data_IF_039599108627
#
_entry.id   IF_039599108627
#
_cell.length_a   1.000
_cell.length_b   1.000
_cell.length_c   1.000
_cell.angle_alpha   90.00
_cell.angle_beta   90.00
_cell.angle_gamma   90.00
#
_symmetry.space_group_name_H-M   'P 1'
#
loop_
_entity.id
_entity.type
_entity.pdbx_description
1 polymer ?
#
# COMPACT_ATOMS: atom_id res chain seq x y z
N UNK A 1 -3.29 9.08 14.91
CA UNK A 1 -4.28 9.65 13.78
C UNK A 1 -4.26 9.18 12.92
N UNK A 2 -5.03 8.28 11.38
CA UNK A 2 -4.85 8.16 10.87
C UNK A 2 -5.53 8.68 9.75
N UNK A 3 -4.81 8.04 8.35
CA UNK A 3 -5.82 9.07 7.00
C UNK A 3 -5.83 8.22 5.83
N UNK A 4 -6.42 8.34 5.26
CA UNK A 4 -6.84 7.19 3.64
C UNK A 4 -6.90 5.37 4.48
N UNK A 5 -6.51 5.24 5.87
CA UNK A 5 -6.35 3.49 6.52
C UNK A 5 -4.86 3.60 5.47
N UNK A 6 -4.63 4.17 5.21
CA UNK A 6 -2.48 3.98 4.19
C UNK A 6 -1.69 5.09 4.78
N UNK A 7 -1.65 5.96 5.72
CA UNK A 7 -0.91 6.78 6.44
C UNK A 7 -1.38 7.04 8.27
N UNK A 8 -0.33 7.07 9.08
CA UNK A 8 -0.57 6.85 10.15
C UNK A 8 0.38 8.24 10.78
N UNK A 9 0.05 9.08 12.07
CA UNK A 9 1.17 9.62 12.79
C UNK A 9 0.81 9.12 14.05
N UNK A 10 1.84 9.08 14.68
CA UNK A 10 1.91 8.54 16.56
C UNK A 10 2.07 9.55 16.70
N UNK A 11 1.97 9.80 18.01
CA UNK A 11 2.96 10.71 19.01
C UNK A 11 2.88 10.37 20.55
N UNK A 12 4.13 11.39 21.08
CA UNK A 12 4.05 11.10 22.57
C UNK A 12 4.24 12.59 22.86
N UNK A 13 3.91 12.93 24.34
CA UNK A 13 3.89 14.15 24.16
C UNK A 13 4.60 14.03 25.85
N UNK A 14 5.79 15.27 25.44
CA UNK A 14 7.09 15.05 26.94
C UNK A 14 6.28 15.54 27.77
N UNK A 15 7.77 16.07 28.73
CA UNK A 15 7.16 16.73 30.11
C UNK A 15 6.51 18.64 29.66
N UNK A 16 7.60 18.87 28.88
CA UNK A 16 7.59 20.14 28.20
C UNK A 16 6.60 20.25 27.16
N UNK A 17 5.91 21.63 27.28
CA UNK A 17 4.80 22.11 26.35
C UNK A 17 5.74 21.63 24.95
N UNK A 18 4.94 21.34 23.81
CA UNK A 18 5.64 21.62 22.55
C UNK A 18 6.24 23.19 22.18
N UNK A 19 5.57 24.41 22.82
CA UNK A 19 6.22 25.96 22.82
C UNK A 19 7.73 26.23 23.37
N UNK A 20 7.98 25.26 24.42
CA UNK A 20 9.19 25.67 24.97
C UNK A 20 10.23 24.48 24.43
N UNK A 21 9.71 23.57 24.69
CA UNK A 21 10.35 22.09 24.41
C UNK A 21 10.50 21.57 23.00
N UNK A 22 10.00 22.36 21.68
CA UNK A 22 10.08 21.75 20.78
C UNK A 22 9.43 20.59 20.30
N UNK A 23 9.66 20.10 18.95
CA UNK A 23 8.82 18.71 18.62
C UNK A 23 9.74 18.21 17.88
N UNK A 24 10.10 17.09 18.44
CA UNK A 24 10.91 16.08 17.53
C UNK A 24 10.45 14.76 16.66
N UNK A 25 10.54 14.89 14.94
CA UNK A 25 9.60 14.31 14.21
C UNK A 25 10.70 13.68 13.42
N UNK A 26 10.14 12.24 13.14
CA UNK A 26 10.30 11.25 12.56
C UNK A 26 9.34 11.10 11.47
N UNK A 27 10.20 10.83 10.05
CA UNK A 27 9.10 10.42 8.67
C UNK A 27 9.94 8.95 8.26
N UNK A 28 8.74 8.73 7.63
CA UNK A 28 9.09 7.42 6.87
C UNK A 28 7.50 7.43 6.35
N UNK A 29 7.41 6.13 5.16
CA UNK A 29 6.58 6.30 4.06
C UNK A 29 6.03 4.52 4.53
N UNK A 30 4.71 4.30 4.02
CA UNK A 30 4.13 3.07 4.31
C UNK A 30 4.08 2.16 3.07
N UNK A 31 4.17 2.73 1.90
CA UNK A 31 3.86 1.72 0.35
C UNK A 31 5.58 1.49 0.04
N UNK A 32 5.52 0.44 -0.31
CA UNK A 32 6.71 0.09 -1.33
C UNK A 32 6.06 -1.10 -2.69
N UNK A 33 7.19 -0.76 -3.79
CA UNK A 33 6.61 -1.20 -5.12
C UNK A 33 6.40 -2.44 -5.62
N UNK A 34 5.18 -2.60 -6.10
CA UNK A 34 4.20 -3.70 -6.13
C UNK A 34 3.63 -3.93 -7.14
N UNK A 35 3.09 -5.17 -7.83
CA UNK A 35 2.14 -5.46 -8.80
C UNK A 35 0.80 -4.85 -8.23
N UNK A 36 -0.33 -4.04 -8.89
CA UNK A 36 -1.59 -3.93 -8.51
C UNK A 36 -2.39 -4.45 -9.49
N UNK A 37 -3.65 -4.96 -8.68
CA UNK A 37 -4.93 -5.17 -9.81
C UNK A 37 -5.36 -4.41 -10.70
N UNK A 38 -5.59 -4.10 -12.14
CA UNK A 38 -6.31 -2.84 -12.65
C UNK A 38 -7.66 -2.81 -12.52
N UNK A 39 -8.27 -1.85 -12.98
CA UNK A 39 -9.90 -1.75 -12.38
C UNK A 39 -10.71 -2.85 -13.11
N UNK A 40 -10.46 -3.24 -14.63
CA UNK A 40 -10.41 -4.23 -15.50
C UNK A 40 -10.12 -5.08 -15.77
N UNK A 41 -9.33 -6.42 -14.57
CA UNK A 41 -8.44 -6.92 -14.54
C UNK A 41 -8.55 -8.68 -15.62
N UNK A 42 -10.01 -8.63 -15.80
CA UNK A 42 -9.93 -10.03 -15.98
C UNK A 42 -9.58 -10.14 -17.53
N UNK A 43 -8.70 -11.32 -17.95
CA UNK A 43 -7.99 -11.99 -18.86
C UNK A 43 -8.43 -13.17 -18.98
N UNK A 44 -8.24 -13.07 -20.30
CA UNK A 44 -8.60 -15.24 -20.68
C UNK A 44 -7.69 -15.55 -21.92
N UNK A 45 -6.83 -16.34 -21.60
CA UNK A 45 -5.47 -16.80 -22.73
C UNK A 45 -5.47 -17.71 -22.44
N UNK A 46 -5.14 -18.91 -23.39
CA UNK A 46 -4.44 -19.80 -23.70
C UNK A 46 -4.96 -21.04 -22.46
N UNK A 47 -6.46 -21.10 -22.04
CA UNK A 47 -7.26 -21.96 -21.52
C UNK A 47 -7.02 -21.18 -19.86
N UNK A 48 -6.39 -19.91 -19.73
CA UNK A 48 -5.99 -19.39 -17.77
C UNK A 48 -6.94 -18.34 -18.01
N UNK A 49 -7.10 -17.81 -16.54
CA UNK A 49 -7.67 -16.74 -16.34
C UNK A 49 -6.55 -16.30 -15.31
N UNK A 50 -6.47 -14.85 -15.86
CA UNK A 50 -5.73 -13.96 -15.19
C UNK A 50 -5.99 -12.27 -14.92
N UNK A 51 -5.09 -12.27 -14.26
CA UNK A 51 -5.33 -10.71 -13.64
C UNK A 51 -4.61 -9.10 -14.27
N UNK A 52 -4.92 -8.58 -15.33
CA UNK A 52 -3.92 -7.80 -15.63
C UNK A 52 -3.68 -6.51 -14.54
N UNK A 53 -2.08 -6.85 -14.09
CA UNK A 53 -1.93 -5.92 -13.45
C UNK A 53 -1.57 -4.49 -14.13
N UNK A 54 -0.87 -3.79 -12.82
CA UNK A 54 -0.28 -2.31 -12.93
C UNK A 54 1.04 -2.07 -12.07
N UNK A 55 2.22 -1.94 -12.55
CA UNK A 55 3.17 -1.42 -11.40
C UNK A 55 3.50 -0.09 -10.71
N UNK A 56 3.01 -0.41 -9.55
CA UNK A 56 3.47 0.76 -8.53
C UNK A 56 4.96 0.52 -8.27
N UNK A 57 5.32 2.21 -8.60
CA UNK A 57 6.45 2.44 -8.16
C UNK A 57 7.87 2.26 -9.12
N UNK A 58 8.96 2.03 -8.88
CA UNK A 58 10.00 1.20 -9.37
C UNK A 58 10.18 -0.35 -9.30
N UNK A 59 9.25 -0.95 -9.35
CA UNK A 59 9.40 -2.02 -9.07
C UNK A 59 10.51 -3.07 -9.96
N UNK A 60 11.60 -4.21 -9.44
CA UNK A 60 12.70 -4.97 -10.04
C UNK A 60 11.68 -5.94 -10.21
N UNK A 61 11.36 -6.09 -11.62
CA UNK A 61 10.08 -6.98 -12.04
C UNK A 61 10.52 -8.77 -12.32
N UNK A 62 12.07 -9.03 -12.32
CA UNK A 62 12.64 -9.98 -12.74
C UNK A 62 11.95 -10.79 -11.54
N UNK A 63 12.29 -10.55 -9.72
CA UNK A 63 12.09 -10.83 -8.77
C UNK A 63 10.72 -11.57 -8.41
N UNK A 64 9.66 -10.88 -9.44
CA UNK A 64 8.03 -11.48 -9.27
C UNK A 64 7.65 -12.26 -9.75
N UNK A 65 8.54 -12.85 -10.70
CA UNK A 65 7.93 -13.71 -11.62
C UNK A 65 8.90 -15.27 -10.15
N UNK A 66 7.97 -16.49 -11.16
CA UNK A 66 8.15 -17.69 -9.86
C UNK A 66 8.25 -17.35 -8.64
N UNK A 67 6.97 -16.72 -8.40
CA UNK A 67 6.51 -16.80 -6.68
C UNK A 67 4.93 -17.18 -6.41
N UNK A 68 4.90 -17.74 -5.60
CA UNK A 68 3.84 -18.17 -4.48
C UNK A 68 2.84 -16.47 -4.52
N UNK A 69 2.42 -16.10 -5.23
CA UNK A 69 1.66 -14.71 -5.27
C UNK A 69 0.24 -14.86 -4.52
N UNK A 70 0.11 -14.46 -3.28
CA UNK A 70 -1.09 -14.05 -3.00
C UNK A 70 -1.63 -12.65 -2.81
N UNK A 71 -2.68 -11.80 -2.72
CA UNK A 71 -3.26 -10.82 -2.77
C UNK A 71 -3.81 -9.91 -1.52
N UNK A 72 -3.75 -8.85 -1.28
CA UNK A 72 -4.04 -8.58 0.11
C UNK A 72 -4.32 -6.88 -0.84
N UNK A 73 -5.29 -5.71 -0.11
CA UNK A 73 -6.13 -4.36 -0.47
C UNK A 73 -6.85 -4.34 0.32
N UNK A 74 -7.53 -3.04 -0.28
CA UNK A 74 -9.33 -2.13 0.19
C UNK A 74 -10.07 -2.89 -0.74
N UNK A 75 -11.23 -3.61 -0.02
CA UNK A 75 -12.03 -3.63 -1.31
C UNK A 75 -14.00 -2.45 -0.89
N UNK A 76 -13.78 -1.44 -2.21
CA UNK A 76 -14.85 -0.85 -1.47
C UNK A 76 -16.33 -1.49 -2.46
N UNK A 77 -17.09 -1.35 -1.42
CA UNK A 77 -18.59 -2.09 -2.24
C UNK A 77 -19.75 -1.47 -1.59
N UNK A 78 -21.00 -2.44 -1.78
CA UNK A 78 -22.22 -1.73 -0.94
C UNK A 78 -22.56 -3.13 -0.65
N UNK A 79 -23.04 -2.92 0.63
CA UNK A 79 -23.44 -3.91 1.27
C UNK A 79 -25.54 -3.27 1.05
N UNK A 80 -26.11 -4.80 1.09
CA UNK A 80 -27.29 -4.57 0.74
C UNK A 80 -27.99 -4.76 2.50
#
# INVERSE_FOLDING_TARGET
VTRNDSSIIAFKLGRHSPLQGGIRLVGAHTDSPCLRVKPQPELQRQGFWQLGVEVYGGALLAPWFDRDLSLAGRVTFRRD
#
